data_IF_254052085013
#
_entry.id   IF_254052085013
#
_cell.length_a   1.000
_cell.length_b   1.000
_cell.length_c   1.000
_cell.angle_alpha   90.00
_cell.angle_beta   90.00
_cell.angle_gamma   90.00
#
_symmetry.space_group_name_H-M   'P 1'
#
loop_
_entity.id
_entity.type
_entity.pdbx_description
1 polymer ?
#
# COMPACT_ATOMS: atom_id res chain seq x y z
N UNK A 1 -8.23 6.49 4.99
CA UNK A 1 -7.28 7.84 4.57
C UNK A 1 -5.68 6.85 3.79
N UNK A 2 -5.14 7.25 2.38
CA UNK A 2 -4.14 6.55 2.24
C UNK A 2 -3.22 6.64 2.93
N UNK A 3 -2.57 7.52 3.96
CA UNK A 3 -1.80 7.29 4.85
C UNK A 3 -2.04 5.72 5.57
N UNK A 4 -3.15 5.91 6.13
CA UNK A 4 -2.76 4.34 7.03
C UNK A 4 -3.61 3.18 6.32
N UNK A 5 -3.49 3.23 4.75
CA UNK A 5 -3.73 1.88 4.50
C UNK A 5 -2.83 1.80 4.11
N UNK A 6 -1.70 2.78 3.30
CA UNK A 6 -0.14 2.49 3.64
C UNK A 6 0.52 1.88 4.66
N UNK A 7 0.66 2.12 5.63
CA UNK A 7 1.15 1.70 7.21
C UNK A 7 0.33 0.49 7.46
N UNK A 8 -0.75 0.20 7.64
CA UNK A 8 -1.78 -1.08 7.36
C UNK A 8 -0.98 -2.17 6.50
N UNK A 9 -0.91 -2.01 5.61
CA UNK A 9 -0.03 -2.64 4.45
C UNK A 9 1.05 -3.07 4.89
N UNK A 10 2.00 -2.08 4.74
CA UNK A 10 3.58 -2.07 5.49
C UNK A 10 3.53 -3.03 7.21
N UNK A 11 2.36 -2.78 7.82
CA UNK A 11 2.54 -3.30 8.95
C UNK A 11 2.08 -5.01 9.11
N UNK A 12 1.14 -5.60 7.89
CA UNK A 12 1.11 -6.60 7.86
C UNK A 12 2.09 -7.64 7.10
N UNK A 13 2.54 -6.81 6.07
CA UNK A 13 3.95 -7.48 5.88
C UNK A 13 5.05 -7.74 6.34
N UNK A 14 5.26 -7.29 7.80
CA UNK A 14 6.30 -6.83 9.15
C UNK A 14 7.30 -6.00 8.50
N UNK A 15 7.16 -5.10 7.66
CA UNK A 15 7.91 -4.31 6.98
C UNK A 15 7.64 -2.69 7.66
N UNK A 16 9.02 -2.16 8.80
CA UNK A 16 8.98 -1.23 9.35
C UNK A 16 9.48 0.14 8.57
N UNK A 17 8.55 1.12 9.43
CA UNK A 17 8.98 2.67 8.22
C UNK A 17 10.19 3.12 9.02
N UNK A 18 11.07 2.98 9.14
CA UNK A 18 12.32 3.83 9.40
C UNK A 18 11.52 5.44 9.29
N UNK A 19 11.63 5.75 8.19
CA UNK A 19 11.66 7.64 8.42
C UNK A 19 10.04 7.67 7.75
N UNK A 20 9.17 8.58 8.59
CA UNK A 20 8.20 9.11 7.44
C UNK A 20 8.31 10.64 7.22
N UNK A 21 7.94 11.23 5.27
CA UNK A 21 7.45 12.33 5.08
C UNK A 21 6.52 12.55 4.87
N UNK A 22 5.68 13.56 5.22
CA UNK A 22 4.73 13.96 4.97
C UNK A 22 4.47 14.81 4.36
N UNK A 23 4.75 15.25 2.88
CA UNK A 23 4.59 16.52 2.08
C UNK A 23 3.37 17.15 2.19
N UNK A 24 2.55 17.48 1.16
CA UNK A 24 1.25 17.76 0.85
C UNK A 24 0.61 16.47 0.86
N UNK A 25 -0.44 15.94 1.58
CA UNK A 25 -0.77 14.40 2.10
C UNK A 25 -1.78 14.28 1.07
N UNK A 26 -2.16 15.95 0.46
CA UNK A 26 -3.46 14.67 -0.97
C UNK A 26 -2.47 14.19 -2.29
N UNK A 27 -0.99 14.50 -2.35
CA UNK A 27 -0.51 14.95 -3.52
C UNK A 27 0.39 13.88 -3.31
N UNK A 28 1.65 13.86 -2.37
CA UNK A 28 2.48 13.00 -2.25
C UNK A 28 3.13 12.32 -0.98
N UNK A 29 3.02 10.85 -0.49
CA UNK A 29 3.74 10.94 0.77
C UNK A 29 5.15 9.59 0.68
N UNK A 30 5.84 10.01 1.80
CA UNK A 30 7.30 9.28 1.11
C UNK A 30 7.55 8.13 2.38
N UNK A 31 7.57 7.33 2.15
CA UNK A 31 7.71 5.83 3.32
C UNK A 31 9.45 5.44 3.14
N UNK A 32 10.45 5.87 4.60
CA UNK A 32 11.63 4.94 4.20
C UNK A 32 11.51 3.68 4.86
N UNK A 33 12.53 2.51 4.26
CA UNK A 33 11.91 1.49 4.53
C UNK A 33 13.66 0.73 4.01
N UNK A 34 13.87 -0.52 5.05
CA UNK A 34 15.00 -1.22 5.02
C UNK A 34 15.32 -1.76 3.40
N UNK A 35 16.42 -1.63 2.47
CA UNK A 35 16.21 -2.02 1.29
C UNK A 35 15.84 -3.45 1.21
N UNK A 36 16.46 -4.39 2.12
CA UNK A 36 15.95 -5.90 2.03
C UNK A 36 14.52 -5.52 2.13
N UNK A 37 13.73 -5.23 2.16
CA UNK A 37 12.03 -5.17 2.10
C UNK A 37 11.85 -4.64 0.78
N UNK A 38 12.43 -4.03 0.11
CA UNK A 38 11.95 -2.98 -1.19
C UNK A 38 10.66 -3.54 -2.03
N UNK A 39 11.32 -4.48 -2.14
CA UNK A 39 10.09 -5.33 -3.90
C UNK A 39 9.11 -6.02 -3.03
N UNK A 40 8.98 -6.44 -1.72
CA UNK A 40 7.79 -6.91 -1.22
C UNK A 40 6.86 -5.75 -0.27
N UNK A 41 7.49 -4.93 0.14
CA UNK A 41 6.63 -3.69 -0.28
C UNK A 41 6.34 -2.81 -1.17
N UNK A 42 6.31 -2.66 -2.33
CA UNK A 42 6.03 -2.44 -3.99
C UNK A 42 5.29 -3.23 -4.06
N UNK A 43 4.90 -4.90 -3.91
CA UNK A 43 4.18 -5.86 -4.21
C UNK A 43 2.91 -5.48 -3.45
N UNK A 44 3.17 -5.55 -2.53
CA UNK A 44 2.23 -5.61 -1.30
C UNK A 44 1.31 -4.20 -1.27
N UNK A 45 2.04 -3.12 -1.68
CA UNK A 45 1.29 -1.95 -2.30
C UNK A 45 0.52 -2.05 -3.25
N UNK A 46 0.78 -2.48 -4.41
CA UNK A 46 0.52 -2.66 -5.63
C UNK A 46 -0.80 -3.47 -5.15
N UNK A 47 -0.53 -4.74 -5.09
CA UNK A 47 -1.85 -5.69 -4.85
C UNK A 47 -3.14 -4.76 -3.43
N UNK A 48 -2.81 -4.36 -2.25
CA UNK A 48 -3.95 -3.29 -1.87
C UNK A 48 -4.57 -2.38 -2.28
N UNK A 49 -3.87 -1.31 -3.39
CA UNK A 49 -4.38 -0.68 -4.59
C UNK A 49 -5.19 -0.98 -5.44
N UNK A 50 -4.45 -2.15 -6.27
CA UNK A 50 -4.92 -2.66 -7.38
C UNK A 50 -5.48 -3.78 -7.73
N UNK A 51 -5.13 -4.46 -6.29
CA UNK A 51 -5.40 -6.27 -6.58
C UNK A 51 -6.36 -6.75 -6.38
N UNK A 52 -7.45 -6.09 -6.31
CA UNK A 52 -9.13 -6.27 -6.40
C UNK A 52 -9.62 -6.68 -7.64
N UNK A 53 -9.77 -7.72 -8.07
CA UNK A 53 -10.14 -8.63 -9.09
C UNK A 53 -11.85 -8.23 -8.81
N UNK A 54 -12.49 -7.50 -9.71
CA UNK A 54 -13.72 -6.84 -9.83
C UNK A 54 -14.97 -8.51 -10.32
N UNK A 55 -15.04 -9.17 -9.10
CA UNK A 55 -16.34 -10.33 -9.49
C UNK A 55 -17.33 -9.47 -10.53
N UNK A 56 -17.57 -9.56 -11.62
CA UNK A 56 -18.91 -9.30 -12.18
C UNK A 56 -19.92 -10.49 -11.91
N UNK A 57 -20.83 -9.55 -11.23
CA UNK A 57 -22.06 -10.68 -10.96
C UNK A 57 -23.10 -10.63 -12.12
N UNK A 58 -22.64 -11.88 -12.55
CA UNK A 58 -23.39 -12.03 -14.05
C UNK A 58 -25.17 -12.23 -13.53
N UNK A 59 -25.77 -10.84 -14.15
CA UNK A 59 -26.83 -10.66 -14.02
C UNK A 59 -27.54 -11.49 -15.00
N UNK A 60 -28.20 -12.73 -14.61
CA UNK A 60 -28.92 -13.46 -15.61
C UNK A 60 -30.27 -12.93 -15.12
N UNK A 61 -31.00 -12.87 -16.87
CA UNK A 61 -32.11 -12.27 -17.33
C UNK A 61 -32.67 -13.49 -17.61
#
# INVERSE_FOLDING_TARGET
>A
GTTARVASTLAREQINIELYNQGVSEVSMMFGIREEYEKRAIQALYDEFFGEEVEYEVVDK
#
